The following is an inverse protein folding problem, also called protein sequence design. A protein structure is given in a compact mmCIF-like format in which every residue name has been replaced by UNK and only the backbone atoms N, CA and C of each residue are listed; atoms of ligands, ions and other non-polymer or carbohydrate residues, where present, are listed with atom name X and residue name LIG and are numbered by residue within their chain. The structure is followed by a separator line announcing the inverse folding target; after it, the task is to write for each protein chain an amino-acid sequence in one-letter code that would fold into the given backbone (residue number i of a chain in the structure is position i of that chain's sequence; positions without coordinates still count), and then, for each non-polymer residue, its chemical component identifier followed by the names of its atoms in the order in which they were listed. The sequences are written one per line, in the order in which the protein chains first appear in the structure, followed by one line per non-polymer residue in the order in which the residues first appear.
data_IF_531657730566
#
_entry.id   IF_531657730566
#
_cell.length_a   1.000
_cell.length_b   1.000
_cell.length_c   1.000
_cell.angle_alpha   90.00
_cell.angle_beta   90.00
_cell.angle_gamma   90.00
#
_symmetry.space_group_name_H-M   'P 1'
#
loop_
_entity.id
_entity.type
_entity.pdbx_description
1 polymer ?
#
# COMPACT_ATOMS: atom_id res chain seq x y z
N UNK A 1 -32.36 -11.15 0.22
CA UNK A 1 -31.25 -11.81 0.85
C UNK A 1 -30.39 -11.48 -0.52
N UNK A 2 -28.77 -10.34 -0.41
CA UNK A 2 -29.11 -9.37 1.15
C UNK A 2 -27.83 -8.06 0.84
N UNK A 3 -28.17 -6.89 0.52
CA UNK A 3 -26.83 -5.58 0.80
C UNK A 3 -25.92 -6.28 -0.23
N UNK A 4 -25.83 -6.29 -1.26
CA UNK A 4 -25.29 -5.18 -2.22
C UNK A 4 -24.89 -3.90 -2.21
N UNK A 5 -24.36 -3.66 -1.41
CA UNK A 5 -23.70 -2.22 -0.18
C UNK A 5 -23.83 -0.76 -1.32
N UNK A 6 -24.30 0.35 -0.64
CA UNK A 6 -23.70 1.37 -1.62
C UNK A 6 -22.57 1.52 -1.83
N UNK A 7 -21.53 1.29 -1.18
CA UNK A 7 -20.11 1.20 -0.91
C UNK A 7 -19.62 0.96 -2.97
N UNK A 8 -20.08 0.09 -3.39
CA UNK A 8 -19.77 -0.14 -4.65
C UNK A 8 -19.62 0.71 -6.04
N UNK A 9 -20.27 2.01 -5.69
CA UNK A 9 -20.59 2.99 -6.49
C UNK A 9 -19.19 4.26 -5.53
N UNK A 10 -18.98 4.13 -4.46
CA UNK A 10 -18.46 5.43 -4.08
C UNK A 10 -16.55 5.44 -4.37
N UNK A 11 -15.86 4.51 -5.13
CA UNK A 11 -14.68 4.34 -4.89
C UNK A 11 -14.17 4.88 -6.36
N UNK A 12 -15.03 4.86 -7.46
CA UNK A 12 -14.31 5.12 -8.48
C UNK A 12 -15.49 5.73 -9.64
N UNK A 13 -16.17 7.13 -8.98
CA UNK A 13 -16.23 7.63 -10.24
C UNK A 13 -16.13 9.16 -9.88
N UNK A 14 -16.07 10.24 -11.03
CA UNK A 14 -15.65 11.39 -11.25
C UNK A 14 -16.42 12.76 -10.65
N UNK A 15 -17.25 13.00 -10.23
CA UNK A 15 -18.10 14.15 -9.64
C UNK A 15 -18.69 14.11 -8.34
N UNK A 16 -18.69 14.99 -7.14
CA UNK A 16 -19.69 15.07 -6.35
C UNK A 16 -19.06 15.61 -4.58
N UNK A 17 -18.41 16.53 -4.71
CA UNK A 17 -18.70 17.29 -3.57
C UNK A 17 -19.07 16.68 -2.00
N UNK A 18 -18.24 16.79 -1.09
CA UNK A 18 -18.12 16.52 0.41
C UNK A 18 -18.56 17.83 1.13
N UNK A 19 -19.83 18.20 1.81
CA UNK A 19 -20.62 19.12 2.36
C UNK A 19 -21.42 18.35 3.34
N UNK A 20 -21.00 19.38 4.19
CA UNK A 20 -22.37 19.24 5.36
C UNK A 20 -22.39 17.73 6.61
N UNK A 21 -21.98 18.17 8.22
CA UNK A 21 -22.51 19.07 9.22
C UNK A 21 -23.02 17.34 10.09
N UNK A 22 -22.07 16.35 10.99
CA UNK A 22 -22.49 16.35 12.30
C UNK A 22 -21.46 17.09 12.94
N UNK A 23 -21.62 17.38 13.87
CA UNK A 23 -22.40 17.36 15.58
C UNK A 23 -21.62 16.85 16.92
N UNK A 24 -21.34 17.44 17.55
CA UNK A 24 -20.73 17.61 18.94
C UNK A 24 -22.00 17.42 19.78
N UNK A 25 -21.74 17.58 21.30
CA UNK A 25 -20.63 17.33 21.75
C UNK A 25 -20.32 15.94 22.94
N UNK A 26 -20.17 15.88 24.07
CA UNK A 26 -20.17 16.98 25.25
C UNK A 26 -18.40 17.74 25.95
N UNK A 27 -18.44 17.29 26.73
CA UNK A 27 -16.26 17.40 26.86
C UNK A 27 -16.23 16.95 28.54
N UNK A 28 -15.21 17.00 29.12
CA UNK A 28 -14.42 16.75 30.05
C UNK A 28 -13.66 17.61 30.86
N UNK A 29 -13.37 17.96 31.81
CA UNK A 29 -12.83 19.06 32.04
C UNK A 29 -12.09 18.92 33.63
N UNK A 30 -10.80 18.60 32.96
CA UNK A 30 -9.81 18.98 34.37
C UNK A 30 -8.78 20.31 34.48
N UNK A 31 -8.47 21.32 35.90
CA UNK A 31 -7.94 22.42 36.26
C UNK A 31 -6.40 22.18 35.61
N UNK A 32 -5.85 23.44 36.09
CA UNK A 32 -4.40 23.67 35.96
C UNK A 32 -3.57 23.48 37.08
N UNK A 33 -2.18 23.24 37.32
CA UNK A 33 -1.34 22.82 38.67
C UNK A 33 -0.25 22.79 38.24
N UNK A 34 0.67 24.07 38.36
CA UNK A 34 2.12 23.79 38.49
C UNK A 34 3.04 22.82 37.81
N UNK A 35 4.44 23.58 37.17
CA UNK A 35 5.42 23.62 37.96
C UNK A 35 6.44 22.41 37.57
N UNK A 36 7.47 23.25 36.77
CA UNK A 36 8.63 22.24 36.36
C UNK A 36 9.76 22.82 35.46
N UNK A 37 10.72 23.80 36.23
CA UNK A 37 11.91 24.41 35.63
C UNK A 37 12.69 23.39 35.52
N UNK A 38 13.54 23.35 34.16
CA UNK A 38 14.62 22.94 33.88
C UNK A 38 15.40 22.89 32.71
N UNK A 39 16.82 23.29 32.67
CA UNK A 39 16.98 23.41 30.91
C UNK A 39 18.55 22.88 30.99
N UNK A 40 17.51 22.28 29.50
CA UNK A 40 18.69 21.77 28.42
C UNK A 40 18.38 22.28 26.90
N UNK A 41 19.43 22.79 26.30
CA UNK A 41 18.79 23.73 25.05
C UNK A 41 19.49 23.00 24.12
N UNK A 42 18.13 22.70 23.17
CA UNK A 42 18.82 21.48 22.17
C UNK A 42 19.74 21.98 21.22
N UNK A 43 20.27 20.95 21.62
CA UNK A 43 21.31 20.43 20.18
C UNK A 43 20.81 20.01 18.72
N UNK A 44 19.95 20.65 17.78
CA UNK A 44 19.04 20.67 16.90
C UNK A 44 20.38 19.80 15.53
N UNK A 45 20.10 18.20 15.86
CA UNK A 45 20.41 18.02 14.56
C UNK A 45 19.00 17.13 14.27
N UNK A 46 17.95 18.20 13.19
CA UNK A 46 17.54 17.56 12.24
C UNK A 46 18.09 16.93 11.51
N UNK A 47 18.49 15.88 11.39
CA UNK A 47 18.69 14.56 10.47
C UNK A 47 17.48 14.82 9.43
N UNK A 48 17.95 15.63 8.33
CA UNK A 48 16.82 15.06 7.09
C UNK A 48 16.96 14.13 7.01
N UNK A 49 15.55 13.54 6.68
CA UNK A 49 14.74 12.64 6.98
C UNK A 49 15.12 11.97 5.21
N UNK A 50 16.27 12.09 4.80
CA UNK A 50 16.59 11.78 3.14
C UNK A 50 16.19 10.12 3.25
N UNK A 51 15.71 9.13 3.67
CA UNK A 51 15.18 8.29 3.05
C UNK A 51 14.03 8.22 1.78
N UNK A 52 14.31 7.06 0.97
CA UNK A 52 14.23 7.29 -0.72
C UNK A 52 12.19 7.45 -0.42
N UNK A 53 12.04 8.84 -1.21
CA UNK A 53 10.59 9.15 -0.69
C UNK A 53 9.81 8.08 -1.91
N UNK A 54 8.50 8.13 -1.06
CA UNK A 54 7.55 7.50 -2.32
C UNK A 54 7.10 8.12 -3.81
N UNK A 55 7.69 9.44 -3.75
CA UNK A 55 7.95 10.11 -5.30
C UNK A 55 8.80 9.19 -6.27
N UNK A 56 9.70 8.51 -5.61
CA UNK A 56 10.82 7.54 -6.10
C UNK A 56 10.29 6.74 -6.64
N UNK A 57 9.67 6.16 -5.75
CA UNK A 57 8.83 4.81 -5.98
C UNK A 57 7.87 4.70 -7.41
N UNK A 58 6.97 5.88 -7.19
CA UNK A 58 6.09 5.94 -8.00
C UNK A 58 6.79 6.52 -9.29
N UNK A 59 7.67 7.17 -9.47
CA UNK A 59 8.47 7.34 -10.79
C UNK A 59 8.93 6.30 -11.73
N UNK A 60 9.95 5.60 -10.29
CA UNK A 60 9.93 3.84 -11.00
C UNK A 60 9.03 3.41 -11.19
N UNK A 61 7.97 2.95 -10.84
CA UNK A 61 7.26 1.97 -11.28
C UNK A 61 6.68 2.73 -12.11
N UNK A 62 6.10 4.17 -12.89
CA UNK A 62 5.51 4.44 -13.60
C UNK A 62 6.24 4.81 -15.07
N UNK A 63 7.96 3.99 -14.54
CA UNK A 63 8.90 3.98 -15.83
C UNK A 63 8.79 2.86 -16.10
N UNK A 64 8.01 1.51 -15.90
CA UNK A 64 8.38 0.03 -15.89
C UNK A 64 8.89 -0.74 -16.07
N UNK A 65 10.11 -0.19 -15.09
CA UNK A 65 11.03 -0.51 -14.93
C UNK A 65 11.70 -1.03 -13.66
N UNK A 66 11.53 -2.00 -12.66
CA UNK A 66 11.72 -1.95 -11.40
C UNK A 66 13.28 -2.42 -10.78
N UNK A 67 13.47 -2.24 -9.80
CA UNK A 67 14.81 -3.10 -9.47
C UNK A 67 14.84 -2.83 -8.71
N UNK A 68 15.56 -4.19 -7.37
CA UNK A 68 15.71 -4.15 -5.70
C UNK A 68 16.13 -2.80 -4.63
N UNK A 69 15.26 -2.53 -4.30
CA UNK A 69 15.27 -1.05 -3.49
C UNK A 69 15.04 -0.94 -1.80
N UNK A 70 15.47 -0.21 -0.90
CA UNK A 70 14.67 -0.36 0.25
C UNK A 70 13.34 0.21 0.44
N UNK A 71 13.28 1.17 -0.38
CA UNK A 71 11.30 0.98 -0.70
C UNK A 71 10.54 0.05 -0.72
N UNK A 72 11.48 -1.10 -1.74
CA UNK A 72 10.43 -1.85 -1.78
C UNK A 72 10.23 -3.15 -0.83
N UNK A 73 11.18 -2.85 -0.05
CA UNK A 73 11.96 -3.86 1.29
C UNK A 73 11.59 -3.50 2.85
N UNK A 74 11.54 -2.21 2.67
CA UNK A 74 10.77 -1.79 3.88
C UNK A 74 9.63 -1.89 4.58
N UNK A 75 9.89 -2.44 5.78
CA UNK A 75 8.35 -2.41 6.43
C UNK A 75 7.62 -0.98 6.88
N UNK A 76 8.64 0.07 7.40
CA UNK A 76 8.31 1.10 7.85
C UNK A 76 7.69 1.70 6.58
N UNK A 77 8.26 1.78 4.84
CA UNK A 77 7.71 2.43 3.88
C UNK A 77 6.14 2.28 3.34
N UNK A 78 6.21 1.05 3.72
CA UNK A 78 4.87 0.75 3.73
C UNK A 78 3.26 0.87 4.57
N UNK A 79 4.04 0.49 5.10
CA UNK A 79 3.22 0.83 6.58
C UNK A 79 2.69 2.29 6.23
N UNK A 80 3.89 3.86 6.37
CA UNK A 80 3.33 4.89 6.10
C UNK A 80 2.64 5.32 4.57
N UNK A 81 2.90 4.78 3.38
CA UNK A 81 2.55 4.95 1.87
C UNK A 81 1.90 3.93 1.48
N UNK A 82 1.41 3.15 2.20
CA UNK A 82 0.48 2.01 1.14
C UNK A 82 -0.84 2.56 1.03
N UNK A 83 -1.59 3.29 1.48
CA UNK A 83 -3.01 4.28 1.10
C UNK A 83 -2.45 5.15 0.14
N UNK A 84 -1.19 5.23 -0.75
CA UNK A 84 -1.14 6.26 -1.10
C UNK A 84 -0.85 5.45 -2.61
N UNK A 85 -0.88 4.35 -2.87
CA UNK A 85 -1.25 3.76 -4.11
C UNK A 85 -2.53 3.55 -4.53
N UNK A 86 -3.59 3.73 -3.54
CA UNK A 86 -4.81 4.05 -3.98
C UNK A 86 -5.61 5.04 -5.21
N UNK A 87 -4.44 5.98 -4.48
CA UNK A 87 -4.79 7.56 -5.35
C UNK A 87 -4.87 7.58 -6.95
N UNK A 88 -5.24 8.46 -7.23
CA UNK A 88 -5.75 8.31 -8.85
C UNK A 88 -6.00 7.15 -9.34
N UNK A 89 -7.64 6.57 -9.23
CA UNK A 89 -7.64 4.96 -9.25
C UNK A 89 -6.45 4.09 -9.22
N UNK A 90 -6.25 4.06 -8.21
CA UNK A 90 -5.13 2.88 -7.86
C UNK A 90 -4.07 2.91 -9.00
N UNK A 91 -3.37 3.73 -9.45
CA UNK A 91 -2.51 4.25 -10.90
C UNK A 91 -1.31 3.59 -10.95
N UNK A 92 -0.67 3.48 -9.26
CA UNK A 92 0.70 2.69 -9.13
C UNK A 92 -0.11 0.87 -9.37
N UNK A 93 -1.24 0.62 -8.86
CA UNK A 93 -0.82 -0.88 -8.37
C UNK A 93 -1.80 -1.76 -9.57
N UNK A 94 -2.37 -0.53 -10.56
CA UNK A 94 -3.04 -1.39 -12.30
C UNK A 94 -2.01 -0.78 -12.78
N UNK A 95 -0.74 -0.22 -12.37
CA UNK A 95 0.97 -0.36 -13.41
C UNK A 95 1.59 -1.56 -12.83
N UNK A 96 1.64 -1.95 -11.97
CA UNK A 96 2.25 -3.23 -11.05
C UNK A 96 1.70 -4.27 -11.86
N UNK A 97 0.12 -4.17 -11.56
CA UNK A 97 -0.62 -5.74 -12.27
C UNK A 97 -0.44 -5.20 -14.08
N UNK A 98 -0.43 -4.15 -14.64
CA UNK A 98 0.27 -4.33 -16.04
C UNK A 98 1.53 -5.03 -16.36
N UNK A 99 2.80 -4.37 -15.70
CA UNK A 99 4.24 -4.80 -15.62
C UNK A 99 3.88 -6.55 -15.43
N UNK A 100 2.94 -7.23 -14.44
CA UNK A 100 2.81 -8.64 -14.19
C UNK A 100 2.38 -9.37 -15.34
N UNK A 101 1.55 -8.60 -16.28
CA UNK A 101 1.00 -8.89 -17.63
C UNK A 101 1.62 -8.71 -18.92
N UNK A 102 2.71 -7.83 -19.27
CA UNK A 102 3.21 -7.00 -20.38
C UNK A 102 4.60 -7.66 -20.28
N UNK A 103 5.49 -7.37 -18.93
CA UNK A 103 6.96 -7.65 -18.92
C UNK A 103 7.44 -8.59 -19.21
N UNK A 104 8.81 -8.38 -19.55
CA UNK A 104 9.46 -9.82 -20.19
C UNK A 104 11.15 -9.58 -19.46
N UNK A 105 11.30 -8.44 -18.48
CA UNK A 105 12.30 -8.47 -17.17
C UNK A 105 12.34 -9.25 -16.15
N UNK A 106 12.71 -10.24 -15.89
CA UNK A 106 12.56 -11.13 -14.46
C UNK A 106 12.60 -10.36 -13.67
N UNK A 107 13.58 -9.52 -13.25
CA UNK A 107 13.81 -8.91 -12.22
C UNK A 107 12.08 -7.62 -11.77
N UNK A 108 11.79 -7.06 -12.91
CA UNK A 108 10.79 -6.31 -12.82
C UNK A 108 9.82 -6.97 -12.73
N UNK A 109 9.73 -8.06 -12.87
CA UNK A 109 8.54 -9.31 -13.18
C UNK A 109 8.14 -9.69 -11.36
N UNK A 110 9.74 -9.83 -10.67
CA UNK A 110 9.88 -10.35 -9.58
C UNK A 110 9.44 -9.25 -8.45
N UNK A 111 10.11 -8.13 -8.52
CA UNK A 111 9.53 -6.76 -7.59
C UNK A 111 8.27 -6.63 -8.15
N UNK A 112 7.79 -6.42 -9.30
CA UNK A 112 6.49 -6.23 -9.23
C UNK A 112 5.22 -7.36 -7.97
N UNK A 113 5.90 -8.71 -8.08
CA UNK A 113 4.74 -9.66 -7.11
C UNK A 113 5.18 -9.78 -6.48
N UNK A 114 6.52 -9.05 -5.75
CA UNK A 114 7.01 -8.64 -4.37
C UNK A 114 5.59 -7.68 -3.81
N UNK A 115 5.43 -6.71 -4.57
CA UNK A 115 5.05 -5.33 -4.50
C UNK A 115 3.50 -5.10 -3.92
N UNK A 116 2.93 -6.58 -5.14
CA UNK A 116 1.50 -6.08 -5.27
C UNK A 116 1.14 -7.12 -3.89
N UNK A 117 2.52 -8.23 -3.28
CA UNK A 117 1.94 -8.79 -1.87
C UNK A 117 2.35 -7.84 -1.12
N UNK A 118 3.11 -6.99 -0.90
CA UNK A 118 2.91 -6.02 0.51
C UNK A 118 2.49 -5.20 0.49
N UNK A 119 1.38 -4.78 -0.72
CA UNK A 119 0.27 -3.74 -0.83
C UNK A 119 -0.76 -4.56 -0.67
N UNK A 120 -0.86 -6.00 -0.56
CA UNK A 120 -1.87 -6.91 0.17
C UNK A 120 -2.08 -7.38 1.29
N UNK A 121 -0.53 -6.86 2.17
CA UNK A 121 -0.25 -7.42 3.65
C UNK A 121 -0.20 -6.06 4.23
N UNK A 122 0.03 -5.11 3.69
CA UNK A 122 -0.33 -3.37 4.59
C UNK A 122 -1.88 -2.42 3.92
N UNK A 123 -2.57 -3.06 3.64
CA UNK A 123 -3.48 -2.62 3.05
C UNK A 123 -4.46 -3.06 3.60
N UNK A 124 -5.64 -2.41 4.54
CA UNK A 124 -7.05 -3.14 4.97
C UNK A 124 -7.82 -4.12 3.74
N UNK A 125 -8.15 -3.38 2.70
CA UNK A 125 -8.82 -3.85 1.56
C UNK A 125 -7.87 -4.17 0.64
N UNK A 126 -6.86 -4.32 0.49
CA UNK A 126 -5.73 -4.55 -0.59
C UNK A 126 -5.81 -5.81 -1.08
N UNK A 127 -6.32 -6.70 -0.55
CA UNK A 127 -6.65 -7.74 -1.05
C UNK A 127 -8.10 -7.92 -1.91
N UNK A 128 -8.99 -7.75 -1.77
CA UNK A 128 -10.35 -6.76 -1.79
C UNK A 128 -10.33 -6.38 -3.64
N UNK A 129 -9.17 -5.33 -3.62
CA UNK A 129 -8.50 -4.30 -5.11
C UNK A 129 -7.86 -5.11 -5.81
N UNK A 130 -6.90 -5.97 -5.12
CA UNK A 130 -5.98 -7.06 -6.07
C UNK A 130 -7.29 -8.10 -6.67
N UNK A 131 -7.95 -8.91 -6.21
CA UNK A 131 -8.88 -9.87 -7.01
C UNK A 131 -9.87 -8.57 -7.78
N UNK A 132 -10.81 -7.34 -7.44
CA UNK A 132 -11.29 -7.04 -8.55
C UNK A 132 -10.69 -6.61 -9.67
N UNK A 133 -9.19 -6.26 -9.27
CA UNK A 133 -8.44 -6.13 -10.50
C UNK A 133 -7.46 -6.99 -11.25
N UNK A 134 -8.29 -8.24 -10.76
CA UNK A 134 -7.60 -9.47 -11.08
C UNK A 134 -6.44 -9.92 -11.46
N UNK A 135 -5.76 -9.45 -10.40
CA UNK A 135 -4.10 -9.49 -9.92
C UNK A 135 -3.75 -11.07 -9.78
N UNK A 136 -5.22 -11.78 -8.77
CA UNK A 136 -4.60 -13.41 -8.68
C UNK A 136 -4.29 -14.36 -10.12
N UNK A 137 -4.66 -14.21 -11.02
CA UNK A 137 -4.53 -14.86 -12.26
C UNK A 137 -3.50 -14.31 -12.80
N UNK A 138 -2.94 -13.18 -12.98
CA UNK A 138 -1.83 -12.15 -13.28
C UNK A 138 -0.41 -13.12 -12.36
N UNK A 139 -0.61 -13.41 -10.94
CA UNK A 139 0.59 -13.75 -10.18
C UNK A 139 0.22 -15.52 -10.56
N UNK A 140 -0.80 -15.96 -10.72
CA UNK A 140 -0.74 -17.28 -10.27
C UNK A 140 -0.15 -17.92 -12.04
N UNK A 141 -0.38 -17.40 -13.12
CA UNK A 141 0.68 -16.93 -14.40
C UNK A 141 2.01 -16.92 -14.35
N UNK A 142 2.63 -16.59 -13.24
CA UNK A 142 3.97 -15.94 -13.77
C UNK A 142 4.62 -17.34 -12.07
N UNK A 143 3.90 -18.36 -11.48
CA UNK A 143 4.30 -18.94 -11.09
C UNK A 143 5.02 -20.07 -11.36
N UNK A 144 4.69 -20.33 -13.04
CA UNK A 144 5.57 -21.26 -13.84
C UNK A 144 6.33 -20.44 -14.87
N UNK A 145 6.84 -19.47 -14.40
CA UNK A 145 8.02 -18.79 -14.97
C UNK A 145 9.61 -19.09 -14.73
N UNK A 146 9.77 -19.61 -15.66
CA UNK A 146 11.58 -19.96 -15.85
C UNK A 146 12.34 -19.14 -14.83
N UNK A 147 12.33 -18.49 -14.41
CA UNK A 147 13.31 -17.67 -13.46
C UNK A 147 12.68 -18.04 -11.95
N UNK A 148 13.81 -18.62 -11.25
CA UNK A 148 13.45 -18.81 -9.84
C UNK A 148 13.20 -18.05 -8.62
N UNK A 149 13.34 -16.49 -9.18
CA UNK A 149 12.86 -15.56 -8.11
C UNK A 149 11.15 -15.17 -8.57
N UNK A 150 11.51 -15.03 -9.61
CA UNK A 150 10.02 -14.47 -10.60
C UNK A 150 8.87 -15.79 -9.25
N UNK A 151 8.84 -16.90 -9.88
CA UNK A 151 8.61 -17.65 -9.54
C UNK A 151 8.29 -17.88 -8.36
N UNK A 152 9.27 -17.66 -7.02
CA UNK A 152 9.08 -17.60 -6.15
C UNK A 152 8.29 -16.39 -5.39
N UNK A 153 8.76 -14.93 -5.98
CA UNK A 153 7.72 -13.56 -5.39
C UNK A 153 6.29 -13.89 -5.95
N UNK A 154 5.99 -14.61 -6.77
CA UNK A 154 4.38 -14.58 -7.39
C UNK A 154 3.91 -15.84 -6.81
N UNK A 155 4.22 -16.77 -6.49
CA UNK A 155 4.26 -18.31 -5.37
C UNK A 155 3.92 -17.12 -3.75
N UNK A 156 4.60 -16.30 -3.01
CA UNK A 156 4.31 -15.78 -2.14
C UNK A 156 3.05 -14.96 -2.28
N UNK A 157 3.11 -13.82 -3.29
CA UNK A 157 2.10 -13.13 -3.29
C UNK A 157 0.44 -14.19 -3.95
N UNK A 158 0.48 -14.88 -4.16
CA UNK A 158 -0.95 -15.79 -4.16
C UNK A 158 -1.20 -16.01 -3.04
N UNK A 159 0.32 -16.70 -2.33
CA UNK A 159 -0.02 -17.18 -0.82
C UNK A 159 -1.28 -16.12 0.00
N UNK A 160 -0.48 -15.06 0.19
CA UNK A 160 -0.64 -13.66 0.81
C UNK A 160 -2.46 -13.41 0.44
N UNK A 161 -2.80 -13.53 -0.78
CA UNK A 161 -3.81 -13.46 -1.23
C UNK A 161 -5.04 -14.52 -1.31
N UNK A 162 -4.54 -15.66 -0.92
CA UNK A 162 -5.34 -16.60 -0.84
C UNK A 162 -5.64 -16.88 0.32
N UNK A 163 -4.59 -16.60 2.19
CA UNK A 163 -4.94 -16.67 3.40
C UNK A 163 -5.99 -15.03 3.90
N UNK A 164 -7.32 -15.83 3.95
CA UNK A 164 -8.12 -15.49 4.44
C UNK A 164 -7.82 -14.86 5.93
N UNK A 165 -8.03 -14.22 6.56
CA UNK A 165 -8.03 -13.80 8.13
C UNK A 165 -6.72 -13.86 8.61
N UNK A 166 -5.78 -12.72 8.54
CA UNK A 166 -4.64 -12.19 8.79
C UNK A 166 -4.84 -11.26 10.61
N UNK A 167 -5.81 -10.27 10.22
CA UNK A 167 -6.41 -10.07 11.57
C UNK A 167 -6.61 -10.15 12.66
N UNK A 168 -6.13 -12.11 13.17
CA UNK A 168 -6.26 -12.86 14.09
C UNK A 168 -5.03 -12.91 14.78
N UNK A 169 -4.19 -12.26 14.27
CA UNK A 169 -2.65 -12.12 15.01
C UNK A 169 -2.03 -11.42 15.20
N UNK A 170 -2.55 -10.03 15.18
CA UNK A 170 -2.07 -8.39 16.20
C UNK A 170 -2.98 -8.50 17.37
#
# INVERSE_FOLDING_TARGET
FGIVSEWQRAICNPFGMWSVVAGRPPALRHGPGDGGSGPYAATGIVSSGSGPTYAATGMEVLSGTLDWSSMHTDPAFWRENVTKFEEKDCKVLRVLLKLLEVSRDSRTLAVACHDVGQFMQHHSHGKFIVQELKGKELAMGLMAHADPEVQKQALLCVQKLMISNWEFFK
#
